data_IF_972600017588
#
_entry.id   IF_972600017588
#
_cell.length_a   1.000
_cell.length_b   1.000
_cell.length_c   1.000
_cell.angle_alpha   90.00
_cell.angle_beta   90.00
_cell.angle_gamma   90.00
#
_symmetry.space_group_name_H-M   'P 1'
#
loop_
_entity.id
_entity.type
_entity.pdbx_description
1 polymer ?
#
# COMPACT_ATOMS: atom_id res chain seq x y z
N UNK A 1 -8.32 15.16 27.37
CA UNK A 1 -9.30 14.45 27.18
C UNK A 1 -10.09 14.81 25.94
N UNK A 2 -9.80 15.69 25.33
CA UNK A 2 -10.63 16.31 23.95
C UNK A 2 -9.68 15.80 22.19
N UNK A 3 -8.53 15.42 22.60
CA UNK A 3 -7.88 15.31 21.02
C UNK A 3 -8.52 14.14 20.23
N UNK A 4 -8.24 12.87 20.80
CA UNK A 4 -8.88 11.58 20.37
C UNK A 4 -9.86 11.93 20.08
N UNK A 5 -11.07 12.69 20.44
CA UNK A 5 -12.41 12.98 20.20
C UNK A 5 -12.69 13.38 18.70
N UNK A 6 -11.47 14.05 18.69
CA UNK A 6 -12.00 15.10 17.01
C UNK A 6 -11.09 14.02 15.99
N UNK A 7 -10.25 13.38 15.89
CA UNK A 7 -9.60 12.07 15.30
C UNK A 7 -10.13 11.09 14.66
N UNK A 8 -10.83 10.57 15.60
CA UNK A 8 -11.96 9.10 15.51
C UNK A 8 -13.34 9.68 14.66
N UNK A 9 -13.88 10.99 14.74
CA UNK A 9 -14.56 11.53 14.11
C UNK A 9 -14.11 11.23 12.49
N UNK A 10 -13.38 11.84 11.82
CA UNK A 10 -12.63 12.26 10.89
C UNK A 10 -12.35 10.43 10.12
N UNK A 11 -11.95 9.42 10.94
CA UNK A 11 -12.51 8.16 10.21
C UNK A 11 -13.25 7.90 10.05
N UNK A 12 -14.65 8.06 10.62
CA UNK A 12 -15.95 7.60 11.31
C UNK A 12 -16.24 8.19 9.20
N UNK A 13 -15.98 9.42 9.68
CA UNK A 13 -16.54 9.99 8.36
C UNK A 13 -16.02 9.84 6.84
N UNK A 14 -14.46 8.94 7.21
CA UNK A 14 -13.98 8.67 5.61
C UNK A 14 -14.64 6.95 5.42
N UNK A 15 -14.74 6.46 6.70
CA UNK A 15 -15.45 5.35 6.79
C UNK A 15 -16.44 5.40 5.97
N UNK A 16 -17.62 6.20 6.47
CA UNK A 16 -18.91 6.05 6.21
C UNK A 16 -18.62 6.12 4.96
N UNK A 17 -18.34 7.62 3.88
CA UNK A 17 -18.00 7.60 2.74
C UNK A 17 -17.31 6.32 2.24
N UNK A 18 -16.65 5.75 2.56
CA UNK A 18 -15.95 4.51 1.84
C UNK A 18 -16.43 3.36 2.03
N UNK A 19 -17.67 3.22 2.63
CA UNK A 19 -18.91 2.09 2.66
C UNK A 19 -19.86 2.55 1.55
N UNK A 20 -20.08 3.65 1.56
CA UNK A 20 -21.17 4.08 0.32
C UNK A 20 -20.63 4.28 -0.59
N UNK A 21 -19.63 4.51 -1.38
CA UNK A 21 -19.10 5.07 -2.39
C UNK A 21 -17.80 3.90 -2.69
N UNK A 22 -17.56 3.40 -2.34
CA UNK A 22 -16.43 2.39 -2.30
C UNK A 22 -15.07 2.84 -2.06
N UNK A 23 -14.37 1.91 -2.42
CA UNK A 23 -12.32 1.83 -2.76
C UNK A 23 -12.13 3.17 -3.76
N UNK A 24 -12.99 4.04 -4.18
CA UNK A 24 -12.32 5.52 -5.33
C UNK A 24 -12.27 6.20 -4.14
N UNK A 25 -12.90 6.13 -3.27
CA UNK A 25 -13.14 7.34 -1.98
C UNK A 25 -11.30 7.24 -1.47
N UNK A 26 -10.94 6.15 -1.12
CA UNK A 26 -9.45 5.92 -0.66
C UNK A 26 -8.61 6.92 -1.33
N UNK A 27 -8.67 6.73 -2.78
CA UNK A 27 -7.89 7.25 -3.61
C UNK A 27 -7.82 8.59 -4.20
N UNK A 28 -9.01 9.11 -3.70
CA UNK A 28 -9.65 10.59 -3.78
C UNK A 28 -9.18 11.04 -2.48
N UNK A 29 -9.38 11.02 -1.57
CA UNK A 29 -8.57 10.88 -0.16
C UNK A 29 -6.76 11.24 -0.15
N UNK A 30 -6.31 10.07 -0.73
CA UNK A 30 -4.50 10.35 -0.79
C UNK A 30 -4.46 11.34 -1.34
N UNK A 31 -4.94 11.25 -3.06
CA UNK A 31 -5.28 12.66 -3.90
C UNK A 31 -5.07 13.66 -3.06
N UNK A 32 -6.27 14.48 -2.81
CA UNK A 32 -6.44 15.49 -1.75
C UNK A 32 -5.49 16.22 -0.59
N UNK A 33 -5.05 14.86 -0.16
CA UNK A 33 -3.74 14.82 0.86
C UNK A 33 -2.52 15.22 -0.02
N UNK A 34 -2.24 14.62 -1.11
CA UNK A 34 -0.90 14.88 -2.20
C UNK A 34 -1.16 16.42 -2.53
N UNK A 35 -2.19 16.86 -2.98
CA UNK A 35 -2.51 17.97 -3.25
C UNK A 35 -2.70 19.35 -2.48
N UNK A 36 -2.86 19.18 -1.05
CA UNK A 36 -2.64 20.11 0.06
C UNK A 36 -1.03 20.15 0.20
N UNK A 37 -0.18 19.26 0.52
CA UNK A 37 1.24 19.42 0.96
C UNK A 37 2.13 19.38 -0.77
N UNK A 38 1.27 19.53 -2.25
CA UNK A 38 1.84 19.38 -3.03
C UNK A 38 3.12 20.48 -3.11
N UNK A 39 3.26 21.62 -3.19
CA UNK A 39 4.40 22.62 -2.83
C UNK A 39 6.04 22.06 -1.86
N UNK A 40 5.05 21.05 -0.74
CA UNK A 40 6.14 20.87 0.29
C UNK A 40 6.64 19.46 -0.10
N UNK A 41 6.03 19.03 -0.83
CA UNK A 41 6.68 17.50 -1.74
C UNK A 41 7.53 18.09 -2.93
N UNK A 42 6.76 18.73 -3.61
CA UNK A 42 7.85 19.13 -4.79
C UNK A 42 9.71 19.95 -4.29
N UNK A 43 9.47 20.59 -3.23
CA UNK A 43 10.64 20.60 -2.35
C UNK A 43 11.39 19.32 -2.15
N UNK A 44 10.71 18.35 -2.08
CA UNK A 44 11.63 17.02 -1.65
C UNK A 44 12.17 16.34 -2.69
N UNK A 45 13.63 16.88 -3.45
CA UNK A 45 13.94 15.68 -4.15
C UNK A 45 14.07 14.81 -3.65
N UNK A 46 14.95 13.90 -2.34
CA UNK A 46 14.84 13.13 -2.00
C UNK A 46 14.51 12.43 -1.37
N UNK A 47 13.86 10.66 -0.66
CA UNK A 47 13.29 10.09 -0.58
C UNK A 47 13.60 10.17 1.04
N UNK A 48 14.12 10.65 1.70
CA UNK A 48 14.68 10.41 3.15
C UNK A 48 13.88 11.49 3.97
N UNK A 49 13.68 12.95 2.75
CA UNK A 49 13.39 14.05 3.66
C UNK A 49 12.04 13.90 3.61
N UNK A 50 11.09 13.24 2.06
CA UNK A 50 9.80 12.49 2.05
C UNK A 50 9.34 11.93 3.32
N UNK A 51 9.76 10.68 3.68
CA UNK A 51 9.38 10.00 4.90
C UNK A 51 9.23 10.58 6.18
N UNK A 52 10.43 12.00 6.35
CA UNK A 52 10.55 12.34 7.65
C UNK A 52 9.33 13.16 7.35
N UNK A 53 8.47 13.79 6.26
CA UNK A 53 7.55 14.81 6.23
C UNK A 53 6.11 14.07 6.00
N UNK A 54 6.00 12.96 5.87
CA UNK A 54 4.99 12.17 6.14
C UNK A 54 4.80 11.39 7.18
N UNK A 55 5.74 11.39 8.17
CA UNK A 55 5.58 11.16 9.69
C UNK A 55 4.99 11.79 10.33
N UNK A 56 5.52 13.43 9.86
CA UNK A 56 4.85 14.72 10.61
C UNK A 56 3.48 14.91 10.18
N UNK A 57 3.22 14.59 8.99
CA UNK A 57 2.11 14.76 8.54
C UNK A 57 0.63 14.66 9.25
N UNK A 58 0.79 13.08 9.87
CA UNK A 58 -0.18 12.88 11.15
C UNK A 58 -0.34 13.55 12.41
N UNK A 59 0.50 14.53 12.52
CA UNK A 59 0.89 15.16 14.07
C UNK A 59 0.21 16.85 13.07
N UNK A 60 0.12 16.92 12.30
CA UNK A 60 -0.53 18.32 11.95
C UNK A 60 -1.93 18.12 12.17
N UNK A 61 -2.54 19.70 12.17
CA UNK A 61 -3.78 20.00 12.55
C UNK A 61 -4.76 19.42 11.13
N UNK A 62 -5.00 18.42 10.53
CA UNK A 62 -5.83 18.47 9.33
C UNK A 62 -7.25 18.56 9.31
N UNK A 63 -7.32 19.77 8.93
CA UNK A 63 -8.56 20.38 8.25
C UNK A 63 -9.07 19.36 6.97
N UNK A 64 -9.76 18.51 8.04
CA UNK A 64 -10.70 17.89 7.10
C UNK A 64 -11.58 18.10 6.49
N UNK A 65 -12.32 19.48 6.51
CA UNK A 65 -13.10 20.03 5.97
C UNK A 65 -12.34 20.63 4.02
N UNK A 66 -11.13 20.86 4.45
CA UNK A 66 -10.12 21.85 3.17
C UNK A 66 -9.75 19.86 2.60
N UNK A 67 -9.51 19.10 3.34
CA UNK A 67 -9.44 18.17 2.71
C UNK A 67 -10.70 17.29 1.81
N UNK A 68 -12.07 17.12 2.23
CA UNK A 68 -13.47 17.10 1.69
C UNK A 68 -13.51 17.82 0.20
N UNK A 69 -13.36 19.19 0.66
CA UNK A 69 -13.74 20.22 -0.47
C UNK A 69 -12.44 19.71 -1.53
N UNK A 70 -11.76 19.78 -1.39
CA UNK A 70 -10.76 19.38 -2.61
C UNK A 70 -10.72 17.84 -3.16
N UNK A 71 -11.66 16.63 -2.32
CA UNK A 71 -11.89 15.31 -2.69
C UNK A 71 -13.11 15.31 -3.25
N UNK A 72 -14.00 16.06 -2.80
CA UNK A 72 -15.36 16.30 -3.43
C UNK A 72 -15.55 17.43 -4.39
N UNK A 73 -14.74 18.31 -4.37
CA UNK A 73 -15.28 19.53 -5.33
C UNK A 73 -14.07 19.84 -6.43
N UNK A 74 -13.04 19.31 -6.12
CA UNK A 74 -11.63 19.84 -7.14
C UNK A 74 -11.24 18.63 -7.98
N UNK A 75 -11.67 17.53 -7.39
CA UNK A 75 -11.25 15.60 -7.81
C UNK A 75 -12.22 15.20 -8.94
N UNK A 76 -13.75 15.89 -8.51
CA UNK A 76 -14.41 15.66 -9.81
C UNK A 76 -14.56 15.91 -11.09
N UNK A 77 -15.07 14.70 -11.97
CA UNK A 77 -15.16 13.20 -11.64
C UNK A 77 -13.99 12.37 -11.88
N UNK A 78 -13.71 11.98 -10.87
CA UNK A 78 -12.80 10.86 -10.39
C UNK A 78 -13.66 9.77 -10.45
N UNK A 79 -13.82 9.04 -11.89
CA UNK A 79 -14.00 7.59 -12.17
C UNK A 79 -13.19 6.00 -11.92
N UNK A 80 -14.73 5.68 -11.56
CA UNK A 80 -13.60 4.01 -11.14
C UNK A 80 -12.58 3.09 -12.57
N UNK A 81 -13.17 4.34 -13.72
CA UNK A 81 -12.34 3.15 -15.23
C UNK A 81 -11.01 3.58 -15.21
N UNK A 82 -10.32 5.07 -14.85
CA UNK A 82 -9.00 4.43 -14.54
C UNK A 82 -8.46 4.03 -13.38
N UNK A 83 -9.20 3.90 -12.43
CA UNK A 83 -8.25 2.62 -10.98
C UNK A 83 -8.45 1.61 -11.61
N UNK A 84 -9.64 0.98 -12.48
CA UNK A 84 -10.03 -0.15 -13.14
C UNK A 84 -8.75 -0.46 -14.03
N UNK A 85 -8.58 0.43 -15.28
CA UNK A 85 -7.61 0.56 -16.09
C UNK A 85 -6.05 0.11 -15.39
N UNK A 86 -5.32 1.03 -14.38
CA UNK A 86 -4.79 0.76 -13.80
C UNK A 86 -4.29 -0.66 -13.36
N UNK A 87 -5.57 -1.35 -12.60
CA UNK A 87 -5.53 -2.69 -11.71
C UNK A 87 -5.21 -3.69 -12.71
N UNK A 88 -6.07 -3.44 -14.23
CA UNK A 88 -5.81 -4.24 -15.30
C UNK A 88 -4.51 -4.78 -15.57
N UNK A 89 -3.46 -3.35 -15.76
CA UNK A 89 -2.44 -3.14 -16.18
C UNK A 89 -1.67 -3.77 -14.86
N UNK A 90 -1.49 -3.44 -13.64
CA UNK A 90 -0.96 -3.79 -12.87
C UNK A 90 -0.60 -5.14 -12.14
N UNK A 91 -2.25 -5.69 -11.98
CA UNK A 91 -2.36 -7.18 -11.58
C UNK A 91 -1.58 -8.65 -12.17
N UNK A 92 -1.56 -8.45 -13.76
CA UNK A 92 -0.74 -9.65 -13.89
C UNK A 92 0.77 -9.53 -13.80
N UNK A 93 0.88 -8.68 -13.82
CA UNK A 93 2.91 -7.92 -13.06
C UNK A 93 2.76 -8.71 -11.94
N UNK A 94 2.40 -8.51 -10.85
CA UNK A 94 2.13 -8.97 -9.63
C UNK A 94 1.87 -10.34 -9.75
N UNK A 95 1.29 -10.97 -10.38
CA UNK A 95 0.76 -12.66 -10.25
C UNK A 95 1.86 -12.81 -11.05
N UNK A 96 2.46 -12.59 -11.80
CA UNK A 96 3.64 -13.32 -12.40
C UNK A 96 4.84 -13.20 -11.09
N UNK A 97 5.09 -11.99 -10.83
CA UNK A 97 5.90 -12.05 -9.98
C UNK A 97 5.80 -12.95 -8.71
N UNK A 98 4.54 -12.83 -8.37
CA UNK A 98 4.04 -14.17 -7.51
C UNK A 98 4.21 -15.18 -7.42
N UNK A 99 3.86 -15.88 -8.70
CA UNK A 99 4.31 -16.96 -9.23
C UNK A 99 5.67 -17.31 -9.02
N UNK A 100 6.37 -16.55 -9.70
CA UNK A 100 7.73 -16.78 -9.40
C UNK A 100 8.57 -16.90 -7.90
N UNK A 101 7.84 -15.54 -7.01
CA UNK A 101 8.70 -15.74 -5.74
C UNK A 101 8.12 -17.47 -5.18
N UNK A 102 7.06 -17.71 -5.44
CA UNK A 102 6.25 -19.03 -5.36
C UNK A 102 7.10 -19.98 -5.61
N UNK A 103 7.48 -20.44 -7.18
CA UNK A 103 8.46 -21.17 -7.60
C UNK A 103 9.99 -21.33 -7.14
N UNK A 104 10.69 -19.93 -6.72
CA UNK A 104 11.45 -20.15 -6.04
C UNK A 104 11.68 -20.76 -4.56
N UNK A 105 10.41 -20.48 -3.92
CA UNK A 105 10.04 -21.42 -3.05
C UNK A 105 9.99 -22.62 -2.35
N UNK A 106 9.13 -23.47 -3.81
CA UNK A 106 8.96 -24.13 -4.15
C UNK A 106 10.85 -25.36 -4.32
N UNK A 107 11.24 -24.28 -5.37
CA UNK A 107 12.48 -24.94 -5.85
C UNK A 107 13.79 -24.77 -4.40
N UNK A 108 13.42 -23.93 -3.82
CA UNK A 108 14.39 -23.63 -2.38
C UNK A 108 14.33 -25.23 -1.14
N UNK A 109 12.77 -25.35 -1.31
CA UNK A 109 12.15 -26.04 -0.41
C UNK A 109 12.75 -27.89 -0.81
N UNK A 110 12.64 -27.78 -2.12
CA UNK A 110 12.97 -29.06 -2.66
C UNK A 110 14.56 -29.58 -2.57
N UNK A 111 15.05 -28.42 -2.73
CA UNK A 111 16.74 -28.42 -2.79
C UNK A 111 17.23 -29.04 -1.51
N UNK A 112 16.43 -28.57 -0.01
CA UNK A 112 16.65 -28.87 0.93
C UNK A 112 16.09 -30.84 1.28
N UNK A 113 15.57 -30.66 0.88
CA UNK A 113 14.97 -32.20 0.70
C UNK A 113 15.92 -33.35 0.05
N UNK A 114 16.73 -32.93 -1.58
CA UNK A 114 17.55 -33.71 -1.92
C UNK A 114 19.16 -33.90 -1.19
N UNK A 115 18.98 -32.29 -0.86
CA UNK A 115 20.51 -32.73 0.31
C UNK A 115 20.43 -33.44 1.46
N UNK A 116 19.06 -33.72 1.95
CA UNK A 116 18.98 -34.35 3.31
C UNK A 116 19.16 -35.99 2.94
N UNK A 117 18.06 -36.13 1.47
CA UNK A 117 18.15 -37.58 1.60
C UNK A 117 19.69 -37.75 0.25
N UNK A 118 20.50 -36.87 -0.08
CA UNK A 118 21.93 -37.52 -0.48
C UNK A 118 22.83 -37.44 0.58
N UNK A 119 22.68 -36.59 1.75
CA UNK A 119 23.39 -37.11 3.58
C UNK A 119 22.95 -38.52 3.96
N UNK A 120 21.77 -38.89 3.57
CA UNK A 120 21.65 -40.28 4.36
C UNK A 120 21.76 -41.11 3.43
N UNK A 121 21.72 -41.25 2.18
CA UNK A 121 22.08 -42.47 1.29
C UNK A 121 23.82 -42.22 1.38
N UNK A 122 24.52 -41.05 1.78
CA UNK A 122 26.16 -41.25 2.29
C UNK A 122 26.36 -41.36 3.11
N UNK A 123 25.62 -41.76 4.20
CA UNK A 123 25.79 -42.77 5.76
C UNK A 123 25.25 -44.01 5.53
N UNK A 124 24.53 -44.29 4.67
CA UNK A 124 23.98 -46.11 4.54
C UNK A 124 25.74 -46.84 3.64
N UNK A 125 26.00 -46.13 2.67
CA UNK A 125 26.79 -46.46 2.19
C UNK A 125 28.08 -46.90 2.54
N UNK A 126 28.74 -46.29 3.40
CA UNK A 126 29.57 -46.54 4.67
C UNK A 126 29.91 -47.74 5.82
N UNK A 127 28.33 -48.55 6.03
CA UNK A 127 28.18 -49.00 6.97
C UNK A 127 27.89 -50.44 6.29
N UNK A 128 28.59 -51.45 4.95
CA UNK A 128 28.45 -52.11 4.24
C UNK A 128 29.92 -52.33 4.03
#
# INVERSE_FOLDING_TARGET
MSINYRTYKVALRVWDTFLFEGCKVLFRFALAVFKIFEEDLLKCREAGPLFSFFRKIPRSRFVIDKIWEIAFVSLNPFGMRNIEAKRRYHRPLLQEQLNVFEGMRHDHSLKRIDNETSEQDQLSDDEN
#
